data_IF_163957431355
#
_entry.id   IF_163957431355
#
_cell.length_a   1.000
_cell.length_b   1.000
_cell.length_c   1.000
_cell.angle_alpha   90.00
_cell.angle_beta   90.00
_cell.angle_gamma   90.00
#
_symmetry.space_group_name_H-M   'P 1'
#
loop_
_entity.id
_entity.type
_entity.pdbx_description
1 polymer ?
#
# COMPACT_ATOMS: atom_id res chain seq x y z
N UNK A 1 -4.05 12.34 10.83
CA UNK A 1 -4.69 12.93 11.95
C UNK A 1 -4.90 11.68 13.10
N UNK A 2 -4.78 12.73 13.94
CA UNK A 2 -4.35 11.96 15.73
C UNK A 2 -5.70 11.69 15.88
N UNK A 3 -6.32 10.37 16.16
CA UNK A 3 -7.62 10.21 17.36
C UNK A 3 -7.37 9.20 18.04
N UNK A 4 -8.58 8.95 18.61
CA UNK A 4 -8.44 7.93 19.78
C UNK A 4 -9.90 6.99 19.41
N UNK A 5 -10.37 7.29 17.99
CA UNK A 5 -11.34 6.09 17.28
C UNK A 5 -10.41 5.22 16.93
N UNK A 6 -9.39 4.29 16.80
CA UNK A 6 -9.16 3.17 16.58
C UNK A 6 -8.43 2.75 17.52
N UNK A 7 -7.87 1.17 16.79
CA UNK A 7 -7.32 0.78 18.20
C UNK A 7 -5.89 0.94 17.80
N UNK A 8 -4.60 0.35 19.09
CA UNK A 8 -3.63 0.81 18.80
C UNK A 8 -3.09 -0.26 17.33
N UNK A 9 -2.08 0.43 16.96
CA UNK A 9 -1.78 -0.18 15.49
C UNK A 9 -2.94 -0.15 14.31
N UNK A 10 -3.74 0.77 14.49
CA UNK A 10 -4.20 0.75 13.09
C UNK A 10 -4.57 2.25 12.82
N UNK A 11 -4.20 2.01 11.15
CA UNK A 11 -3.89 3.14 10.36
C UNK A 11 -5.17 3.46 9.63
N UNK A 12 -5.64 4.41 9.03
CA UNK A 12 -6.99 4.39 8.31
C UNK A 12 -6.60 5.64 7.53
N UNK A 13 -6.91 5.44 6.26
CA UNK A 13 -6.92 6.43 5.13
C UNK A 13 -8.09 6.29 4.39
N UNK A 14 -9.06 7.13 3.51
CA UNK A 14 -9.74 6.72 2.79
C UNK A 14 -9.02 6.39 1.50
N UNK A 15 -9.82 5.58 0.86
CA UNK A 15 -9.30 4.96 -0.97
C UNK A 15 -9.70 6.47 -1.49
N UNK A 16 -9.39 6.50 -2.84
CA UNK A 16 -10.20 7.73 -4.51
C UNK A 16 -10.15 8.74 -4.05
N UNK A 17 -8.71 9.15 -3.98
CA UNK A 17 -7.93 10.48 -3.75
C UNK A 17 -7.80 10.55 -5.31
N UNK A 18 -8.79 11.90 -6.02
CA UNK A 18 -8.50 12.15 -7.31
C UNK A 18 -7.50 12.96 -7.53
N UNK A 19 -6.82 13.43 -6.46
CA UNK A 19 -5.37 13.95 -6.95
C UNK A 19 -4.31 13.40 -7.01
N UNK A 20 -3.68 12.81 -8.07
CA UNK A 20 -2.68 12.01 -8.17
C UNK A 20 -1.00 12.96 -8.47
N UNK A 21 -0.56 13.32 -7.56
CA UNK A 21 0.74 14.14 -7.91
C UNK A 21 1.88 13.33 -7.07
N UNK A 22 2.75 12.91 -8.14
CA UNK A 22 3.73 12.47 -7.91
C UNK A 22 5.10 13.62 -7.81
N UNK A 23 6.06 13.28 -6.77
CA UNK A 23 7.13 14.53 -6.79
C UNK A 23 8.62 13.85 -6.99
N UNK A 24 8.13 13.37 -8.56
CA UNK A 24 9.31 12.56 -9.55
C UNK A 24 8.62 11.77 -10.64
N UNK A 25 9.30 11.02 -11.30
CA UNK A 25 8.62 9.48 -12.51
C UNK A 25 7.36 9.35 -11.93
N UNK A 26 6.33 9.55 -12.78
CA UNK A 26 4.89 8.84 -12.41
C UNK A 26 5.64 7.43 -12.12
N UNK A 27 4.78 6.12 -11.25
CA UNK A 27 4.41 5.51 -11.02
C UNK A 27 5.82 4.70 -10.30
N UNK A 28 6.72 5.61 -10.21
CA UNK A 28 8.16 5.28 -9.29
C UNK A 28 8.60 6.23 -8.44
N UNK A 29 7.75 7.51 -8.10
CA UNK A 29 8.04 8.51 -6.87
C UNK A 29 6.79 8.66 -5.95
N UNK A 30 7.32 8.93 -4.97
CA UNK A 30 6.77 9.64 -3.76
C UNK A 30 5.41 10.17 -4.21
N UNK A 31 3.87 9.88 -4.21
CA UNK A 31 3.04 10.75 -4.44
C UNK A 31 2.76 11.75 -3.15
N UNK A 32 2.42 12.72 -3.27
CA UNK A 32 1.97 13.76 -2.34
C UNK A 32 -0.18 14.38 -2.18
N UNK A 33 -0.03 13.62 -3.11
CA UNK A 33 -1.64 13.72 -3.68
C UNK A 33 -2.99 12.75 -2.87
N UNK A 34 -1.92 11.42 -2.16
CA UNK A 34 -2.72 10.80 -1.12
C UNK A 34 -3.42 9.42 -1.46
N UNK A 35 -3.06 8.98 -2.76
CA UNK A 35 -3.56 7.77 -3.40
C UNK A 35 -3.11 6.60 -2.85
N UNK A 36 -3.34 6.83 -1.68
CA UNK A 36 -3.03 5.49 -0.47
C UNK A 36 -3.18 3.89 -1.53
N UNK A 37 -3.81 3.63 -2.65
CA UNK A 37 -4.03 2.73 -3.44
C UNK A 37 -2.63 2.42 -3.46
N UNK A 38 -1.58 3.27 -3.83
CA UNK A 38 -0.34 2.76 -4.45
C UNK A 38 0.31 1.85 -3.71
N UNK A 39 0.05 2.22 -2.25
CA UNK A 39 0.47 0.45 -1.22
C UNK A 39 -0.29 -0.56 -1.03
N UNK A 40 -1.61 -0.25 -1.68
CA UNK A 40 -2.34 -1.73 -1.55
C UNK A 40 -1.88 -2.98 -2.27
N UNK A 41 -2.18 -4.17 -2.05
CA UNK A 41 -1.27 -5.45 -2.33
C UNK A 41 -2.37 -5.31 -3.74
N UNK A 42 -1.27 -5.94 -4.92
CA UNK A 42 -2.18 -6.34 -6.19
C UNK A 42 -2.37 -7.48 -6.50
N UNK A 43 -2.23 -8.57 -5.63
CA UNK A 43 -2.72 -9.95 -5.50
C UNK A 43 -4.83 -10.21 -5.30
N UNK A 44 -5.05 -10.95 -5.93
CA UNK A 44 -6.29 -11.76 -5.10
C UNK A 44 -6.61 -11.52 -3.55
N UNK A 45 -7.92 -11.78 -2.95
CA UNK A 45 -7.67 -12.14 -1.80
C UNK A 45 -8.30 -13.71 -1.88
N UNK A 46 -7.99 -14.67 -2.25
CA UNK A 46 -7.99 -15.79 -2.54
C UNK A 46 -7.79 -16.42 -3.64
N UNK A 47 -7.13 -17.66 -3.77
CA UNK A 47 -6.77 -18.23 -5.05
C UNK A 47 -7.89 -18.79 -5.96
N UNK A 48 -9.01 -18.94 -5.71
CA UNK A 48 -10.22 -19.25 -6.21
C UNK A 48 -11.14 -18.04 -6.79
N UNK A 49 -10.29 -16.78 -6.60
CA UNK A 49 -11.20 -15.62 -7.51
C UNK A 49 -10.53 -13.85 -7.59
N UNK A 50 -11.05 -13.72 -8.61
CA UNK A 50 -10.55 -12.29 -9.11
C UNK A 50 -11.03 -11.09 -8.37
N UNK A 51 -10.67 -11.22 -7.09
CA UNK A 51 -10.87 -9.99 -6.19
C UNK A 51 -9.92 -9.17 -5.82
N UNK A 52 -10.41 -8.11 -5.57
CA UNK A 52 -9.29 -7.14 -4.97
C UNK A 52 -9.05 -7.24 -3.49
N UNK A 53 -7.39 -7.19 -3.02
CA UNK A 53 -7.69 -7.40 -1.28
C UNK A 53 -6.81 -5.67 -0.99
N UNK A 54 -7.75 -4.71 -0.94
CA UNK A 54 -7.46 -3.52 -1.09
C UNK A 54 -7.15 -2.94 0.51
N UNK A 55 -8.36 -3.63 1.29
CA UNK A 55 -8.36 -3.38 3.03
C UNK A 55 -6.91 -4.26 3.57
N UNK A 56 -5.79 -4.91 3.08
CA UNK A 56 -5.48 -6.02 3.37
C UNK A 56 -4.00 -5.48 3.30
N UNK A 57 -3.18 -4.41 3.61
CA UNK A 57 -2.32 -3.82 3.75
C UNK A 57 -1.75 -3.86 4.63
N UNK A 58 -0.16 -4.15 4.90
CA UNK A 58 0.32 -3.73 6.22
C UNK A 58 1.68 -2.13 5.49
N UNK A 59 1.80 -1.41 6.75
CA UNK A 59 2.24 -0.15 6.44
C UNK A 59 2.91 0.32 7.77
N UNK A 60 4.39 0.37 7.61
CA UNK A 60 4.83 1.77 8.47
C UNK A 60 4.79 3.04 8.40
N UNK A 61 4.61 3.99 9.17
CA UNK A 61 4.27 5.50 9.35
C UNK A 61 5.72 6.27 9.79
N UNK A 62 5.82 6.99 9.76
CA UNK A 62 6.98 8.24 10.40
C UNK A 62 6.81 9.16 9.65
N UNK A 63 7.43 10.77 10.38
CA UNK A 63 7.70 11.84 10.21
C UNK A 63 8.33 11.86 8.79
N UNK A 64 7.57 12.58 7.65
CA UNK A 64 8.39 12.84 6.16
C UNK A 64 8.78 13.87 6.53
N UNK A 65 10.49 13.57 5.70
CA UNK A 65 11.29 14.31 5.93
C UNK A 65 12.26 15.15 4.64
N UNK A 66 10.84 15.24 3.85
CA UNK A 66 11.46 16.01 2.37
C UNK A 66 11.81 15.22 1.17
N UNK A 67 12.60 13.83 1.46
CA UNK A 67 12.78 12.70 0.30
C UNK A 67 11.57 12.48 -0.61
N UNK A 68 11.87 12.82 -1.47
CA UNK A 68 11.03 12.44 -2.59
C UNK A 68 11.54 10.80 -3.45
N UNK A 69 12.17 10.44 -3.24
CA UNK A 69 12.56 8.93 -3.66
C UNK A 69 12.12 8.07 -2.66
N UNK A 70 10.67 7.01 -3.54
CA UNK A 70 10.18 6.21 -2.22
C UNK A 70 11.22 5.07 -1.50
N UNK A 71 11.15 5.21 -0.57
CA UNK A 71 11.87 3.71 0.34
C UNK A 71 11.36 2.17 -0.08
N UNK A 72 12.14 1.93 -0.59
CA UNK A 72 11.93 0.86 -1.06
C UNK A 72 12.07 -0.65 -0.20
N UNK A 73 10.41 -0.66 0.71
CA UNK A 73 10.86 -1.53 1.49
C UNK A 73 11.28 -2.84 0.65
N UNK A 74 12.77 -3.27 1.26
CA UNK A 74 13.41 -4.49 0.77
C UNK A 74 12.83 -5.87 0.61
N UNK A 75 12.00 -6.02 -0.65
CA UNK A 75 11.39 -7.25 -1.28
C UNK A 75 12.33 -8.53 -0.63
N UNK A 76 12.56 -8.52 0.38
CA UNK A 76 13.12 -10.06 0.52
C UNK A 76 12.02 -11.19 0.89
N UNK A 77 10.56 -10.89 0.89
CA UNK A 77 9.60 -12.07 0.71
C UNK A 77 9.28 -12.23 -0.69
N UNK A 78 9.93 -12.83 -1.30
CA UNK A 78 9.53 -13.58 -2.89
C UNK A 78 8.29 -13.10 -3.00
N UNK A 79 8.35 -12.87 -4.58
CA UNK A 79 7.15 -13.44 -5.33
C UNK A 79 6.27 -14.50 -4.35
N UNK A 80 4.96 -14.29 -4.18
CA UNK A 80 4.70 -15.30 -3.42
C UNK A 80 4.36 -16.69 -4.71
N UNK A 81 5.08 -17.52 -4.71
CA UNK A 81 4.47 -18.59 -4.95
C UNK A 81 4.17 -19.50 -4.22
N UNK A 82 3.03 -19.13 -4.19
CA UNK A 82 1.58 -20.02 -3.62
C UNK A 82 1.98 -20.95 -4.95
N UNK A 83 2.34 -22.16 -4.80
CA UNK A 83 2.99 -23.32 -4.95
C UNK A 83 0.58 -23.32 -5.64
N UNK A 84 0.57 -24.14 -6.82
CA UNK A 84 -0.97 -24.11 -6.74
C UNK A 84 -1.37 -25.40 -5.69
N UNK A 85 -2.11 -24.52 -5.06
CA UNK A 85 -3.23 -25.44 -4.21
C UNK A 85 -3.88 -26.72 -4.58
N UNK A 86 -3.21 -27.83 -4.08
CA UNK A 86 -3.18 -29.20 -4.87
C UNK A 86 -5.15 -28.99 -5.40
N UNK A 87 -4.91 -29.64 -6.48
CA UNK A 87 -5.94 -30.03 -7.30
C UNK A 87 -6.29 -31.69 -6.56
#
# INVERSE_FOLDING_TARGET
>A
MLTERLAKGVALSFESSANYDPIGEPGFAVDRGGCINLLTPKRSQIKQAHAMAASCCLVEVELWDGETEPETAGNEHAVDHLEPAAV
#
